data_IF_332371459885
#
_entry.id   IF_332371459885
#
_cell.length_a   1.000
_cell.length_b   1.000
_cell.length_c   1.000
_cell.angle_alpha   90.00
_cell.angle_beta   90.00
_cell.angle_gamma   90.00
#
_symmetry.space_group_name_H-M   'P 1'
#
loop_
_entity.id
_entity.type
_entity.pdbx_description
1 polymer ?
#
# COMPACT_ATOMS: atom_id res chain seq x y z
N UNK A 1 18.20 -17.96 4.17
CA UNK A 1 18.42 -17.01 3.37
C UNK A 1 16.82 -16.52 3.31
N UNK A 2 15.85 -15.77 3.58
CA UNK A 2 14.51 -15.31 3.35
C UNK A 2 14.99 -14.53 2.02
N UNK A 3 14.09 -14.62 1.12
CA UNK A 3 14.22 -13.79 0.11
C UNK A 3 13.03 -12.99 0.04
N UNK A 4 12.99 -11.38 -0.78
CA UNK A 4 12.09 -10.53 -0.95
C UNK A 4 10.91 -11.16 -1.30
N UNK A 5 9.86 -11.37 -1.06
CA UNK A 5 8.80 -11.87 -2.24
C UNK A 5 7.33 -11.12 -2.62
N UNK A 6 7.38 -10.31 -3.46
CA UNK A 6 6.30 -10.06 -3.87
C UNK A 6 5.00 -10.77 -3.89
N UNK A 7 4.38 -10.04 -3.52
CA UNK A 7 2.59 -10.55 -3.08
C UNK A 7 2.14 -11.00 -4.87
N UNK A 8 1.31 -12.09 -4.69
CA UNK A 8 0.95 -12.80 -5.68
C UNK A 8 0.14 -11.67 -6.38
N UNK A 9 0.31 -11.98 -7.74
CA UNK A 9 -0.36 -11.08 -9.25
C UNK A 9 -1.58 -10.95 -8.88
N UNK A 10 -1.96 -11.85 -8.81
CA UNK A 10 -3.62 -11.58 -8.68
C UNK A 10 -4.04 -11.40 -7.53
N UNK A 11 -3.79 -11.46 -6.52
CA UNK A 11 -4.01 -10.93 -4.72
C UNK A 11 -3.62 -9.17 -5.04
N UNK A 12 -2.57 -8.95 -6.04
CA UNK A 12 -1.80 -7.36 -6.15
C UNK A 12 -3.87 -6.91 -6.70
N UNK A 13 -3.49 -7.84 -8.21
CA UNK A 13 -4.72 -7.15 -8.89
C UNK A 13 -6.16 -7.01 -8.22
N UNK A 14 -6.45 -7.08 -7.42
CA UNK A 14 -8.04 -7.65 -6.50
C UNK A 14 -7.63 -6.41 -5.38
N UNK A 15 -6.89 -6.33 -5.35
CA UNK A 15 -6.61 -5.02 -4.23
C UNK A 15 -6.64 -3.69 -4.62
N UNK A 16 -6.00 -3.44 -6.28
CA UNK A 16 -6.00 -2.69 -6.87
C UNK A 16 -7.24 -2.28 -7.09
N UNK A 17 -8.37 -3.27 -7.76
CA UNK A 17 -9.44 -3.55 -8.14
C UNK A 17 -10.45 -2.55 -7.60
N UNK A 18 -9.81 -3.16 -6.44
CA UNK A 18 -10.91 -3.15 -5.11
C UNK A 18 -10.75 -1.46 -4.81
N UNK A 19 -9.67 -1.04 -4.50
CA UNK A 19 -8.88 0.41 -4.59
C UNK A 19 -9.79 1.35 -5.28
N UNK A 20 -9.56 0.79 -6.71
CA UNK A 20 -9.95 2.02 -7.71
C UNK A 20 -11.36 2.13 -8.14
N UNK A 21 -12.04 0.75 -7.50
CA UNK A 21 -13.74 0.84 -7.55
C UNK A 21 -14.19 1.31 -6.22
N UNK A 22 -13.88 1.71 -5.34
CA UNK A 22 -13.97 2.12 -4.13
C UNK A 22 -14.22 3.40 -3.56
N UNK A 23 -15.42 3.92 -3.08
CA UNK A 23 -15.77 5.46 -2.41
C UNK A 23 -14.60 6.10 -1.26
N UNK A 24 -14.10 6.57 -1.30
CA UNK A 24 -12.94 7.34 -0.25
C UNK A 24 -13.58 8.03 0.70
N UNK A 25 -14.89 8.50 1.05
CA UNK A 25 -15.08 9.27 1.62
C UNK A 25 -15.61 8.30 3.02
N UNK A 26 -14.88 8.00 4.48
CA UNK A 26 -15.61 7.34 5.28
C UNK A 26 -14.74 8.34 6.64
N UNK A 27 -15.57 8.26 7.60
CA UNK A 27 -15.65 8.16 8.79
C UNK A 27 -14.76 7.18 9.78
N UNK A 28 -13.84 7.44 10.37
CA UNK A 28 -12.98 6.58 11.39
C UNK A 28 -13.56 5.57 11.78
N UNK A 29 -15.74 5.45 12.02
CA UNK A 29 -16.49 4.56 12.48
C UNK A 29 -16.72 3.85 11.51
N UNK A 30 -16.27 3.48 9.92
CA UNK A 30 -16.58 2.79 8.85
C UNK A 30 -15.64 2.11 8.28
N UNK A 31 -14.21 2.43 8.82
CA UNK A 31 -13.05 1.38 8.76
C UNK A 31 -13.47 0.29 8.84
N UNK A 32 -14.53 -0.52 10.04
CA UNK A 32 -14.57 -2.13 10.00
C UNK A 32 -14.74 -2.40 9.37
N UNK A 33 -15.86 -1.86 8.76
CA UNK A 33 -16.98 -1.97 7.66
C UNK A 33 -15.87 -2.43 6.21
N UNK A 34 -15.08 -1.23 6.17
CA UNK A 34 -14.15 -1.86 4.66
C UNK A 34 -13.34 -2.44 4.62
N UNK A 35 -12.89 -3.02 5.79
CA UNK A 35 -11.71 -4.13 6.40
C UNK A 35 -12.59 -5.17 5.93
N UNK A 36 -13.48 -5.67 6.52
CA UNK A 36 -14.43 -6.43 5.98
C UNK A 36 -15.06 -6.86 4.86
N UNK A 37 -14.91 -6.15 4.09
CA UNK A 37 -15.12 -5.92 2.48
C UNK A 37 -13.86 -6.51 1.75
N UNK A 38 -13.01 -5.80 2.35
CA UNK A 38 -11.56 -6.29 1.92
C UNK A 38 -10.93 -7.77 2.20
N UNK A 39 -11.62 -8.29 3.24
CA UNK A 39 -11.68 -9.60 3.71
C UNK A 39 -10.61 -9.82 5.23
N UNK A 40 -10.58 -8.20 5.06
CA UNK A 40 -8.84 -7.95 6.49
C UNK A 40 -9.81 -8.17 7.50
N UNK A 41 -8.80 -8.33 8.52
CA UNK A 41 -8.94 -8.75 10.14
C UNK A 41 -8.56 -7.83 10.69
N UNK A 42 -9.04 -7.05 11.81
CA UNK A 42 -8.11 -6.22 12.35
C UNK A 42 -6.94 -7.08 13.30
N UNK A 43 -5.73 -6.47 13.43
CA UNK A 43 -5.01 -7.12 14.26
C UNK A 43 -4.18 -6.41 15.52
N UNK A 44 -4.44 -5.31 15.23
CA UNK A 44 -4.42 -3.81 16.14
C UNK A 44 -5.21 -2.95 15.90
N UNK A 45 -5.61 -2.45 17.42
CA UNK A 45 -6.46 -1.19 16.69
C UNK A 45 -5.64 0.00 18.31
N UNK A 46 -5.22 1.25 17.78
CA UNK A 46 -4.43 2.05 18.87
C UNK A 46 -5.64 3.14 18.69
N UNK A 47 -5.59 3.51 19.96
CA UNK A 47 -6.64 4.12 20.36
C UNK A 47 -6.41 5.56 19.75
N UNK A 48 -7.38 6.19 19.28
CA UNK A 48 -7.32 7.37 18.42
C UNK A 48 -6.11 7.66 17.46
N UNK A 49 -5.66 6.72 16.82
CA UNK A 49 -4.70 6.04 15.82
C UNK A 49 -4.68 5.45 14.60
N UNK A 50 -3.85 4.47 14.14
CA UNK A 50 -4.41 3.67 13.12
C UNK A 50 -4.91 2.12 13.14
N UNK A 51 -5.42 1.71 12.48
CA UNK A 51 -5.88 0.13 12.49
C UNK A 51 -4.62 -0.43 11.67
N UNK A 52 -4.21 -1.43 12.33
CA UNK A 52 -3.39 -2.74 11.67
C UNK A 52 -4.30 -3.86 11.38
N UNK A 53 -4.35 -3.90 9.81
CA UNK A 53 -5.44 -5.18 9.91
C UNK A 53 -4.44 -6.18 9.12
N UNK A 54 -4.62 -7.24 8.89
CA UNK A 54 -4.31 -8.44 8.40
C UNK A 54 -4.79 -9.08 7.20
N UNK A 55 -4.53 -8.98 5.77
CA UNK A 55 -5.14 -9.95 4.43
C UNK A 55 -4.97 -11.08 4.84
N UNK A 56 -6.42 -11.33 4.09
CA UNK A 56 -6.61 -12.61 4.16
C UNK A 56 -5.64 -14.14 3.22
N UNK A 57 -4.34 -13.29 2.74
CA UNK A 57 -3.37 -13.87 1.68
C UNK A 57 -2.30 -14.83 2.55
N UNK A 58 -2.75 -15.15 3.55
CA UNK A 58 -1.70 -16.20 4.41
C UNK A 58 -0.16 -15.78 4.76
N UNK A 59 0.51 -14.31 4.26
CA UNK A 59 1.53 -13.86 4.45
C UNK A 59 1.66 -13.36 6.14
N UNK A 60 2.53 -14.01 6.42
CA UNK A 60 2.88 -13.74 7.92
C UNK A 60 3.47 -12.20 8.11
N UNK A 61 3.07 -11.53 9.09
CA UNK A 61 3.88 -10.37 9.42
C UNK A 61 3.16 -9.37 8.57
N UNK A 62 2.51 -9.27 7.46
CA UNK A 62 2.00 -8.51 6.52
C UNK A 62 0.80 -8.00 7.59
N UNK A 63 1.11 -6.80 7.96
CA UNK A 63 -0.11 -5.83 8.41
C UNK A 63 -0.18 -4.24 7.53
N UNK A 64 -1.49 -4.28 7.20
CA UNK A 64 -1.75 -2.90 6.38
C UNK A 64 -1.56 -1.97 7.25
N UNK A 65 -1.95 -0.36 7.31
CA UNK A 65 -2.57 0.64 8.24
C UNK A 65 -3.49 1.37 7.41
N UNK A 66 -4.40 1.55 8.22
CA UNK A 66 -5.18 2.33 8.19
C UNK A 66 -5.48 3.60 8.71
N UNK A 67 -4.39 4.88 8.41
CA UNK A 67 -4.38 6.17 9.01
C UNK A 67 -5.80 6.86 9.32
N UNK A 68 -5.76 7.37 10.59
CA UNK A 68 -6.78 8.26 10.90
C UNK A 68 -6.86 9.52 11.84
N UNK A 69 -7.41 10.63 10.96
CA UNK A 69 -7.29 11.85 11.61
C UNK A 69 -8.31 12.56 11.82
N UNK A 70 -8.78 13.36 12.26
CA UNK A 70 -9.70 14.64 12.66
C UNK A 70 -11.17 14.02 12.18
N UNK A 71 -11.53 12.77 12.64
CA UNK A 71 -12.47 11.91 12.51
C UNK A 71 -12.92 10.92 11.09
N UNK A 72 -11.68 11.07 10.62
CA UNK A 72 -11.76 10.71 8.97
C UNK A 72 -10.66 9.74 8.61
N UNK A 73 -10.52 8.80 7.66
CA UNK A 73 -9.85 8.30 6.46
C UNK A 73 -8.61 8.68 6.50
N UNK A 74 -7.64 9.40 6.37
CA UNK A 74 -6.09 10.08 5.47
C UNK A 74 -5.82 9.17 4.50
N UNK A 75 -5.54 8.04 4.66
CA UNK A 75 -4.98 7.20 3.76
C UNK A 75 -4.70 5.62 4.53
N UNK A 76 -4.63 4.87 3.51
CA UNK A 76 -3.97 3.37 3.45
C UNK A 76 -3.16 3.07 3.04
N UNK A 77 -1.93 2.30 3.92
CA UNK A 77 -1.00 1.81 3.20
C UNK A 77 -0.91 0.28 2.99
N UNK A 78 -0.34 0.10 2.07
CA UNK A 78 -1.16 -1.31 1.68
C UNK A 78 0.90 -2.08 1.56
N UNK A 79 1.04 -2.93 1.76
CA UNK A 79 2.20 -3.69 1.59
C UNK A 79 2.16 -4.79 0.49
N UNK A 80 2.53 -4.75 -0.37
CA UNK A 80 2.64 -5.43 -1.58
C UNK A 80 4.21 -5.89 -2.12
N UNK A 81 4.95 -6.49 -1.10
CA UNK A 81 6.01 -7.20 -0.70
C UNK A 81 6.26 -7.51 0.47
N UNK A 82 7.21 -8.93 0.80
CA UNK A 82 7.31 -9.05 2.41
C UNK A 82 8.48 -8.07 2.70
N UNK A 83 8.69 -7.90 3.89
CA UNK A 83 9.96 -6.91 4.22
C UNK A 83 10.73 -7.41 3.89
N UNK A 84 12.12 -7.04 3.54
CA UNK A 84 13.43 -7.17 3.07
C UNK A 84 13.74 -7.58 4.62
N UNK A 85 14.72 -8.68 5.27
CA UNK A 85 15.15 -9.19 6.41
C UNK A 85 16.86 -8.24 6.53
N UNK A 86 17.05 -7.67 5.47
CA UNK A 86 18.42 -7.10 5.50
C UNK A 86 18.76 -6.17 4.19
N UNK A 87 19.78 -4.98 4.98
CA UNK A 87 19.97 -4.28 3.43
C UNK A 87 20.94 -4.90 2.76
N UNK A 88 21.00 -5.52 2.22
CA UNK A 88 22.18 -5.63 1.13
C UNK A 88 21.53 -5.06 -0.47
N UNK A 89 22.81 -5.49 -1.18
CA UNK A 89 22.25 -5.01 -2.95
C UNK A 89 21.39 -6.57 -3.49
N UNK A 90 21.46 -7.05 -2.84
CA UNK A 90 21.25 -8.42 -3.55
C UNK A 90 19.49 -8.22 -3.15
N UNK A 91 19.21 -7.69 -1.93
CA UNK A 91 17.71 -7.70 -1.22
C UNK A 91 17.14 -6.16 -2.15
N UNK A 92 18.01 -5.26 -2.28
CA UNK A 92 17.65 -4.05 -3.02
C UNK A 92 17.35 -4.69 -4.60
N UNK A 93 17.99 -5.65 -5.37
CA UNK A 93 18.05 -6.42 -6.77
C UNK A 93 16.36 -7.16 -6.37
N UNK A 94 16.03 -7.56 -5.30
CA UNK A 94 15.00 -8.14 -5.72
C UNK A 94 13.63 -7.51 -5.16
N UNK A 95 13.95 -6.14 -4.40
CA UNK A 95 12.60 -5.23 -4.30
C UNK A 95 12.20 -4.56 -5.65
N UNK A 96 13.59 -4.47 -6.58
CA UNK A 96 13.34 -3.64 -7.69
C UNK A 96 12.39 -4.98 -8.47
N UNK A 97 13.01 -5.69 -8.86
CA UNK A 97 12.06 -6.61 -9.48
C UNK A 97 10.70 -6.84 -8.77
N UNK A 98 10.06 -6.78 -7.34
CA UNK A 98 9.00 -6.94 -6.80
C UNK A 98 8.36 -5.72 -7.48
N UNK A 99 8.85 -4.71 -7.27
CA UNK A 99 8.53 -3.01 -7.85
C UNK A 99 8.10 -3.31 -9.21
N UNK A 100 9.07 -3.64 -9.91
CA UNK A 100 8.21 -3.74 -11.59
C UNK A 100 7.37 -4.78 -11.99
N UNK A 101 7.40 -5.96 -10.80
CA UNK A 101 6.07 -6.70 -11.14
C UNK A 101 5.16 -6.14 -10.72
N UNK A 102 4.96 -5.61 -9.50
CA UNK A 102 3.38 -4.25 -8.83
C UNK A 102 3.06 -3.03 -9.81
N UNK A 103 4.33 -2.64 -10.62
CA UNK A 103 4.15 -1.76 -11.70
C UNK A 103 3.12 -1.94 -12.75
N UNK A 104 3.57 -2.76 -13.03
CA UNK A 104 2.63 -4.04 -14.89
C UNK A 104 1.52 -4.30 -14.36
N UNK A 105 1.79 -5.02 -12.50
CA UNK A 105 -0.06 -5.15 -12.38
C UNK A 105 -0.93 -4.44 -12.40
N UNK A 106 -0.30 -3.32 -11.62
CA UNK A 106 -0.74 -1.94 -11.71
C UNK A 106 -1.10 -0.98 -12.74
N UNK A 107 -0.56 -0.88 -13.80
CA UNK A 107 -0.82 -0.96 -15.15
C UNK A 107 -1.96 -1.45 -15.81
N UNK A 108 -1.97 -2.96 -15.82
CA UNK A 108 -3.05 -3.52 -16.30
C UNK A 108 -4.59 -3.49 -15.74
N UNK A 109 -4.29 -2.96 -14.74
CA UNK A 109 -5.52 -2.53 -13.98
C UNK A 109 -6.14 -0.96 -13.66
N UNK A 110 -5.17 0.10 -13.71
CA UNK A 110 -5.32 0.95 -13.48
C UNK A 110 -5.44 2.24 -14.69
N UNK A 111 -4.24 1.64 -15.60
CA UNK A 111 -3.84 2.23 -17.06
C UNK A 111 -2.26 2.52 -16.52
N UNK A 112 -1.59 3.39 -17.50
CA UNK A 112 -0.80 3.96 -17.07
C UNK A 112 -0.20 5.23 -16.06
N UNK A 113 0.59 5.11 -14.92
CA UNK A 113 0.49 6.28 -13.93
C UNK A 113 0.86 7.63 -14.81
N UNK A 114 -0.15 8.41 -14.18
CA UNK A 114 0.27 9.88 -14.49
C UNK A 114 1.88 10.73 -14.08
N UNK A 115 2.29 10.19 -12.70
CA UNK A 115 3.46 10.70 -12.81
C UNK A 115 4.79 9.55 -12.25
N UNK A 116 6.04 9.74 -12.63
CA UNK A 116 6.76 8.63 -12.01
C UNK A 116 8.02 9.43 -11.65
N UNK A 117 8.24 9.22 -10.50
CA UNK A 117 9.44 9.89 -9.57
C UNK A 117 10.36 8.66 -9.66
N UNK A 118 11.87 8.92 -10.31
CA UNK A 118 12.75 7.87 -10.05
C UNK A 118 13.75 8.30 -9.11
N UNK A 119 14.53 7.20 -8.51
CA UNK A 119 15.52 7.45 -7.86
C UNK A 119 15.62 6.56 -6.86
N UNK A 120 16.13 7.03 -5.55
CA UNK A 120 16.70 5.81 -4.30
C UNK A 120 15.33 5.04 -3.76
N UNK A 121 14.69 5.74 -3.98
CA UNK A 121 12.78 5.64 -3.83
C UNK A 121 11.97 5.93 -5.01
N UNK A 122 12.16 4.98 -5.65
CA UNK A 122 11.22 5.29 -7.02
C UNK A 122 9.53 4.90 -6.39
N UNK A 123 9.18 5.90 -7.53
CA UNK A 123 7.23 5.54 -7.13
C UNK A 123 6.67 5.93 -8.73
N UNK A 124 5.55 5.38 -8.28
CA UNK A 124 4.67 5.55 -9.30
C UNK A 124 3.62 6.16 -9.14
N UNK A 125 2.88 7.27 -9.30
CA UNK A 125 1.51 7.75 -8.91
C UNK A 125 0.59 7.77 -10.14
N UNK A 126 -0.91 7.42 -9.61
CA UNK A 126 -2.00 7.17 -10.31
C UNK A 126 -3.44 8.53 -9.58
N UNK A 127 -3.59 9.54 -10.48
CA UNK A 127 -4.58 10.02 -10.02
C UNK A 127 -6.15 8.79 -10.59
N UNK A 128 -6.72 8.60 -9.42
CA UNK A 128 -8.16 8.45 -9.83
C UNK A 128 -9.46 9.33 -9.14
N UNK A 129 -10.67 8.35 -9.73
CA UNK A 129 -11.80 9.52 -9.64
C UNK A 129 -12.32 9.06 -7.91
N UNK A 130 -11.88 8.47 -6.91
CA UNK A 130 -11.92 8.39 -5.82
C UNK A 130 -10.68 8.90 -4.48
N UNK A 131 -9.44 9.01 -5.52
CA UNK A 131 -8.40 9.51 -4.23
C UNK A 131 -7.22 9.54 -4.90
N UNK A 132 -6.09 9.04 -4.76
CA UNK A 132 -4.31 9.16 -5.36
C UNK A 132 -4.05 7.80 -4.60
N UNK A 133 -3.35 6.86 -5.73
CA UNK A 133 -2.58 5.31 -5.42
C UNK A 133 -1.18 5.96 -5.75
N UNK A 134 -0.51 5.48 -4.73
CA UNK A 134 1.38 5.93 -4.61
C UNK A 134 1.83 4.75 -4.54
N UNK A 135 2.24 3.91 -5.57
CA UNK A 135 3.37 2.95 -5.51
C UNK A 135 4.89 2.91 -5.45
N UNK A 136 5.49 2.64 -3.90
CA UNK A 136 6.67 2.96 -3.89
C UNK A 136 7.40 1.84 -3.38
N UNK A 137 8.62 1.83 -3.88
CA UNK A 137 9.93 0.96 -3.22
C UNK A 137 10.77 1.98 -2.62
N UNK A 138 10.67 1.38 -1.16
CA UNK A 138 12.13 1.88 -0.26
C UNK A 138 12.72 0.43 -0.32
N UNK A 139 13.99 1.12 0.78
CA UNK A 139 14.98 0.31 0.79
C UNK A 139 14.46 -1.23 1.63
N UNK A 140 13.42 -1.02 2.12
CA UNK A 140 12.45 -1.96 2.90
C UNK A 140 11.65 -3.35 2.42
N UNK A 141 10.59 -2.84 1.53
CA UNK A 141 9.59 -2.98 1.34
C UNK A 141 9.23 -2.82 -0.35
N UNK A 142 8.30 -3.10 -0.76
CA UNK A 142 7.08 -2.48 -2.05
C UNK A 142 5.94 -1.78 -1.46
N UNK A 143 5.56 -1.06 -1.22
CA UNK A 143 4.18 -0.94 -0.95
C UNK A 143 3.22 0.27 -1.93
N UNK A 144 1.71 0.44 -1.09
CA UNK A 144 1.60 1.71 -2.30
C UNK A 144 0.28 2.61 -0.82
N UNK A 145 0.38 3.69 -1.18
CA UNK A 145 -0.78 4.48 -0.23
C UNK A 145 -1.75 4.91 -1.48
N UNK A 146 -2.86 4.42 -0.58
CA UNK A 146 -4.31 5.32 -1.38
C UNK A 146 -4.34 6.41 -0.17
N UNK A 147 -5.07 7.38 -0.88
CA UNK A 147 -5.24 8.71 0.02
C UNK A 147 -5.61 9.29 -0.79
N UNK A 148 -6.78 10.07 0.41
CA UNK A 148 -7.80 11.63 -0.48
C UNK A 148 -6.75 12.48 -1.47
N UNK A 149 -7.21 12.82 -2.50
CA UNK A 149 -6.49 14.30 -2.73
C UNK A 149 -6.08 15.34 -2.28
N UNK A 150 -6.92 15.34 -0.66
CA UNK A 150 -6.65 16.84 0.04
C UNK A 150 -5.23 16.41 1.05
N UNK A 151 -5.36 15.32 1.03
CA UNK A 151 -3.62 14.45 1.95
C UNK A 151 -3.07 13.92 0.80
N UNK A 152 -2.50 13.08 -0.53
CA UNK A 152 -1.96 13.24 -1.37
C UNK A 152 -0.77 14.04 -1.44
N UNK A 153 -0.74 15.16 -0.82
CA UNK A 153 0.12 16.27 -1.21
C UNK A 153 1.15 16.00 0.02
N UNK A 154 1.71 15.15 0.99
CA UNK A 154 2.81 15.23 1.71
C UNK A 154 4.40 14.10 1.30
N UNK A 155 5.26 14.56 1.56
CA UNK A 155 6.13 13.83 0.67
C UNK A 155 6.11 12.67 1.47
N UNK A 156 6.58 11.36 0.64
CA UNK A 156 7.07 10.12 0.80
C UNK A 156 8.26 10.46 1.60
N UNK A 157 8.48 10.79 3.16
CA UNK A 157 9.35 11.06 3.84
C UNK A 157 8.92 10.96 5.22
N UNK A 158 8.53 10.11 6.15
CA UNK A 158 9.53 9.71 7.53
C UNK A 158 8.34 8.04 7.51
N UNK A 159 9.02 7.08 7.01
CA UNK A 159 8.81 5.71 7.60
C UNK A 159 10.21 5.71 8.66
N UNK A 160 10.93 6.89 9.41
CA UNK A 160 11.90 6.49 10.56
C UNK A 160 11.19 6.02 12.04
N UNK A 161 11.97 4.32 11.92
CA UNK A 161 12.04 3.97 13.43
C UNK A 161 11.83 2.49 13.30
#
# INVERSE_FOLDING_TARGET
MTLVQPIASPVVRDVLTTVRDWRWTWSSDEVPALLAQLGWTVAVEVPGGAILAEPPWGVPGLKHSVAMARGGVQYVDIKLSTRAPEQSEQTLADLNDAFVQVIADATAVLGPADESRPGPAPAQRWQLDNGVLTVVRTSWTVGATWADARFAQEPLTAGAA
#
